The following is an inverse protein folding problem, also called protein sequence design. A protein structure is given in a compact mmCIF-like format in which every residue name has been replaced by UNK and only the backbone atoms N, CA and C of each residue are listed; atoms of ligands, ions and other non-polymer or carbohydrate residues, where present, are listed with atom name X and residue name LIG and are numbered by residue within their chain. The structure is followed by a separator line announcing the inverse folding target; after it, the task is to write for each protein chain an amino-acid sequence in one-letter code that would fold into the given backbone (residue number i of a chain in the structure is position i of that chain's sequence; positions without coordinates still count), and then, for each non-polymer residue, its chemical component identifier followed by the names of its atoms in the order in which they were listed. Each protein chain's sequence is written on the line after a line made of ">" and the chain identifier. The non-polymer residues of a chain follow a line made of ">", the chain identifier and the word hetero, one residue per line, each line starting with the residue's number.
data_IF_947401470965
#
_entry.id   IF_947401470965
#
_cell.length_a   1.000
_cell.length_b   1.000
_cell.length_c   1.000
_cell.angle_alpha   90.00
_cell.angle_beta   90.00
_cell.angle_gamma   90.00
#
_symmetry.space_group_name_H-M   'P 1'
#
loop_
_entity.id
_entity.type
_entity.pdbx_description
1 polymer ?
#
# COMPACT_ATOMS: atom_id res chain seq x y z
N UNK A 1 5.52 5.14 25.39
CA UNK A 1 4.46 5.70 24.97
C UNK A 1 3.26 5.82 25.68
N UNK A 2 3.25 7.00 25.90
CA UNK A 2 2.07 7.74 27.15
C UNK A 2 0.71 8.67 26.84
N UNK A 3 -0.49 7.94 26.51
CA UNK A 3 -1.82 9.46 26.07
C UNK A 3 -1.21 10.37 27.53
N UNK A 4 -1.34 11.64 26.96
CA UNK A 4 -1.36 12.52 28.12
C UNK A 4 -2.45 13.89 27.79
N UNK A 5 -3.56 13.62 26.93
CA UNK A 5 -4.20 14.88 27.04
C UNK A 5 -5.23 14.39 25.55
N UNK A 6 -6.42 14.56 25.97
CA UNK A 6 -7.25 14.51 24.31
C UNK A 6 -7.63 16.05 24.32
N UNK A 7 -8.13 16.91 23.61
CA UNK A 7 -8.13 18.22 23.19
C UNK A 7 -9.71 18.10 22.05
N UNK A 8 -10.85 18.45 22.23
CA UNK A 8 -11.87 18.28 21.81
C UNK A 8 -12.18 19.75 20.78
N UNK A 9 -12.89 20.06 20.01
CA UNK A 9 -13.40 21.34 19.55
C UNK A 9 -14.97 20.33 18.81
N UNK A 10 -15.99 21.63 19.66
CA UNK A 10 -17.30 21.27 18.43
C UNK A 10 -17.13 19.15 18.32
N UNK A 11 -17.05 18.29 19.17
CA UNK A 11 -17.28 17.09 19.08
C UNK A 11 -18.13 16.52 19.92
N UNK A 12 -19.41 16.28 19.35
CA UNK A 12 -20.44 15.30 19.74
C UNK A 12 -21.29 16.30 20.85
N UNK A 13 -21.25 15.83 22.25
CA UNK A 13 -21.89 17.02 23.10
C UNK A 13 -20.77 17.97 23.40
N UNK A 14 -19.61 17.92 23.33
CA UNK A 14 -18.14 18.90 23.64
C UNK A 14 -18.83 20.60 22.69
N UNK A 15 -19.05 21.16 23.16
CA UNK A 15 -18.88 22.39 22.42
C UNK A 15 -17.91 23.44 23.04
N UNK A 16 -17.31 23.95 21.91
CA UNK A 16 -16.26 24.82 22.05
C UNK A 16 -14.76 24.42 22.22
N UNK A 17 -14.26 24.70 22.90
CA UNK A 17 -12.82 24.10 23.00
C UNK A 17 -13.07 23.09 24.50
N UNK A 18 -12.76 21.56 24.35
CA UNK A 18 -12.25 20.71 25.92
C UNK A 18 -11.17 20.09 26.04
N UNK A 19 -10.72 20.29 27.24
CA UNK A 19 -9.06 19.69 27.14
C UNK A 19 -9.00 18.66 28.45
N UNK A 20 -9.31 17.21 28.08
CA UNK A 20 -8.93 16.34 29.08
C UNK A 20 -7.57 15.95 29.24
N UNK A 21 -7.08 16.59 30.48
CA UNK A 21 -5.50 15.83 30.78
C UNK A 21 -5.75 14.55 31.77
N UNK A 22 -4.73 13.52 31.05
CA UNK A 22 -4.53 12.43 31.35
C UNK A 22 -3.41 12.12 32.51
N UNK A 23 -3.45 11.23 33.38
CA UNK A 23 -2.34 11.33 34.48
C UNK A 23 -1.63 10.01 34.68
N UNK A 24 -0.80 9.97 35.06
CA UNK A 24 0.43 8.73 34.86
C UNK A 24 -0.75 7.69 36.28
N UNK A 25 -0.68 6.45 35.03
CA UNK A 25 -1.30 5.33 36.03
C UNK A 25 -3.09 4.93 35.49
N UNK A 26 -3.43 4.87 36.65
CA UNK A 26 -5.19 4.49 36.20
C UNK A 26 -5.81 5.81 36.33
N UNK A 27 -6.00 6.19 35.19
CA UNK A 27 -7.30 7.70 35.00
C UNK A 27 -9.18 6.91 35.24
N UNK A 28 -9.62 7.35 36.28
CA UNK A 28 -11.36 7.06 36.04
C UNK A 28 -12.13 8.53 35.51
N UNK A 29 -13.04 8.29 35.15
CA UNK A 29 -13.66 9.70 34.06
C UNK A 29 -15.52 8.84 34.80
N UNK A 30 -15.79 9.62 35.73
CA UNK A 30 -16.84 9.14 36.50
C UNK A 30 -18.10 11.02 35.56
N UNK A 31 -19.53 10.59 35.94
CA UNK A 31 -20.34 11.53 35.77
C UNK A 31 -21.90 10.76 35.83
N UNK A 32 -23.02 11.53 35.60
CA UNK A 32 -23.77 11.19 35.28
C UNK A 32 -24.75 10.71 33.87
N UNK A 33 -25.78 10.44 33.58
CA UNK A 33 -25.68 9.65 32.45
C UNK A 33 -26.20 11.17 31.33
N UNK A 34 -25.65 10.50 30.25
CA UNK A 34 -25.55 11.61 29.31
C UNK A 34 -24.38 12.26 29.30
N UNK A 35 -23.51 12.85 30.26
CA UNK A 35 -22.37 14.09 30.88
C UNK A 35 -21.51 13.66 29.52
N UNK A 36 -21.15 12.62 28.63
CA UNK A 36 -20.60 12.80 27.42
C UNK A 36 -19.38 11.89 27.79
N UNK A 37 -19.30 11.02 28.82
CA UNK A 37 -18.30 9.77 29.07
C UNK A 37 -17.88 8.89 28.07
N UNK A 38 -18.63 8.55 27.83
CA UNK A 38 -18.66 7.44 25.91
C UNK A 38 -18.04 8.35 24.71
N UNK A 39 -18.24 9.67 24.82
CA UNK A 39 -18.20 10.33 23.68
C UNK A 39 -16.37 10.46 23.61
N UNK A 40 -15.44 10.53 25.09
CA UNK A 40 -14.47 10.38 24.84
C UNK A 40 -13.81 9.27 24.33
N UNK A 41 -14.50 7.64 24.64
CA UNK A 41 -13.85 6.78 23.70
C UNK A 41 -14.42 6.77 22.39
N UNK A 42 -15.26 7.49 22.17
CA UNK A 42 -15.94 7.33 20.29
C UNK A 42 -14.64 8.59 19.77
N UNK A 43 -14.45 9.95 20.55
CA UNK A 43 -13.04 10.64 20.72
C UNK A 43 -11.61 9.69 20.09
N UNK A 44 -11.66 9.01 20.74
CA UNK A 44 -10.41 7.90 20.50
C UNK A 44 -10.33 7.08 19.61
N UNK A 45 -11.60 6.62 19.05
CA UNK A 45 -12.17 5.39 18.30
C UNK A 45 -12.17 6.31 17.17
N UNK A 46 -12.59 7.84 17.02
CA UNK A 46 -12.73 8.66 16.27
C UNK A 46 -10.75 9.06 15.06
N UNK A 47 -10.07 9.04 16.02
CA UNK A 47 -8.91 9.07 15.98
C UNK A 47 -7.88 8.40 15.14
N UNK A 48 -8.20 7.12 15.87
CA UNK A 48 -7.15 5.76 15.04
C UNK A 48 -8.11 5.29 14.05
N UNK A 49 -8.40 5.76 13.52
CA UNK A 49 -8.65 5.63 12.19
C UNK A 49 -10.35 5.11 11.58
N UNK A 50 -11.56 5.02 12.92
CA UNK A 50 -12.62 4.02 12.60
C UNK A 50 -13.44 4.78 11.71
N UNK A 51 -13.26 4.08 10.61
CA UNK A 51 -14.97 4.74 8.76
C UNK A 51 -16.10 3.80 9.49
N UNK A 52 -15.66 3.48 10.49
CA UNK A 52 -17.17 3.14 11.01
C UNK A 52 -18.03 3.83 11.56
N UNK A 53 -19.33 4.63 11.15
CA UNK A 53 -20.08 5.67 12.01
C UNK A 53 -20.63 4.68 12.92
N UNK A 54 -21.06 3.72 13.09
CA UNK A 54 -21.84 2.45 14.10
C UNK A 54 -20.66 2.77 14.98
N UNK A 55 -19.30 2.59 15.15
CA UNK A 55 -18.21 2.11 16.08
C UNK A 55 -18.54 3.68 16.81
N UNK A 56 -18.69 4.79 16.27
CA UNK A 56 -19.00 5.93 16.47
C UNK A 56 -19.81 6.10 17.15
N UNK A 57 -20.92 5.76 16.71
CA UNK A 57 -22.52 5.79 17.57
C UNK A 57 -23.35 6.97 16.54
N UNK A 58 -22.99 7.29 15.63
CA UNK A 58 -23.39 7.98 14.57
C UNK A 58 -23.90 7.14 13.32
N UNK A 59 -24.73 7.77 12.88
CA UNK A 59 -25.77 7.86 11.35
C UNK A 59 -24.62 8.25 10.40
N UNK A 60 -24.26 9.77 10.69
CA UNK A 60 -23.86 10.43 9.60
C UNK A 60 -22.31 10.74 10.23
N UNK A 61 -21.55 10.74 9.38
CA UNK A 61 -20.26 11.94 9.67
C UNK A 61 -20.67 13.31 10.39
N UNK A 62 -21.18 13.62 10.01
CA UNK A 62 -22.21 15.35 9.98
C UNK A 62 -22.61 15.13 11.63
N UNK A 63 -22.80 13.89 12.45
CA UNK A 63 -23.64 13.95 13.59
C UNK A 63 -22.20 13.46 14.70
N UNK A 64 -21.14 13.80 14.08
CA UNK A 64 -20.12 14.14 14.69
C UNK A 64 -19.45 15.63 15.44
N UNK A 65 -19.96 16.65 14.65
CA UNK A 65 -20.34 18.06 14.51
C UNK A 65 -21.35 18.06 15.91
N UNK A 66 -20.98 18.91 16.86
CA UNK A 66 -21.65 19.26 17.75
C UNK A 66 -22.75 20.25 17.35
N UNK A 67 -23.85 19.70 17.95
CA UNK A 67 -25.33 20.46 17.82
C UNK A 67 -25.68 20.20 16.11
N UNK A 68 -25.05 19.53 14.80
CA UNK A 68 -25.70 19.12 14.08
C UNK A 68 -26.86 18.29 14.02
N UNK A 69 -28.13 18.94 13.72
CA UNK A 69 -29.19 18.00 13.61
C UNK A 69 -29.62 18.11 11.93
N UNK A 70 -30.06 16.94 11.54
CA UNK A 70 -30.74 16.34 10.76
C UNK A 70 -31.97 17.18 10.05
N UNK A 71 -31.54 17.90 8.96
CA UNK A 71 -33.41 18.91 8.52
C UNK A 71 -33.32 20.37 9.08
N UNK A 72 -32.70 20.69 10.45
CA UNK A 72 -32.62 21.94 11.23
C UNK A 72 -31.91 22.92 10.04
N UNK A 73 -33.09 23.94 9.67
CA UNK A 73 -32.23 25.38 8.97
C UNK A 73 -31.54 25.95 9.83
N UNK A 74 -30.93 25.74 10.77
CA UNK A 74 -29.98 26.68 11.59
C UNK A 74 -28.54 27.24 11.19
N UNK A 75 -28.51 28.20 10.47
CA UNK A 75 -27.21 28.59 9.55
C UNK A 75 -26.56 28.79 10.70
N UNK A 76 -26.27 28.84 12.02
CA UNK A 76 -25.60 29.36 13.40
C UNK A 76 -24.59 28.18 14.17
N UNK A 77 -24.68 27.35 13.53
CA UNK A 77 -23.96 26.17 14.71
C UNK A 77 -22.30 25.76 13.64
N UNK A 78 -21.99 25.20 14.73
CA UNK A 78 -20.15 24.75 14.22
C UNK A 78 -20.14 24.05 12.78
N UNK A 79 -19.54 24.77 11.67
CA UNK A 79 -18.99 23.77 10.60
C UNK A 79 -17.60 22.76 10.96
N UNK A 80 -17.06 22.95 11.57
CA UNK A 80 -16.47 21.76 11.80
C UNK A 80 -16.32 21.12 13.62
N UNK A 81 -15.99 20.18 13.62
CA UNK A 81 -15.13 19.42 14.58
C UNK A 81 -13.70 18.97 14.33
N UNK A 82 -12.57 18.84 15.60
CA UNK A 82 -11.63 18.24 15.75
C UNK A 82 -11.55 17.73 16.82
N UNK A 83 -10.66 16.60 17.14
CA UNK A 83 -10.43 15.95 18.14
C UNK A 83 -8.40 15.84 17.84
N UNK A 84 -7.66 15.89 18.74
CA UNK A 84 -6.59 15.85 19.32
C UNK A 84 -6.25 14.83 20.05
N UNK A 85 -5.08 14.07 19.84
CA UNK A 85 -4.47 13.09 21.29
C UNK A 85 -3.29 13.49 21.14
N UNK A 86 -2.89 13.85 22.29
CA UNK A 86 -1.27 14.02 22.43
C UNK A 86 -0.59 12.93 23.65
N UNK A 87 0.46 12.50 22.86
CA UNK A 87 1.70 11.55 23.22
C UNK A 87 2.44 12.09 23.91
N UNK A 88 3.52 11.26 24.78
CA UNK A 88 4.55 11.04 25.11
C UNK A 88 5.38 10.46 24.66
N UNK A 89 6.30 10.47 23.91
CA UNK A 89 7.37 9.63 22.90
C UNK A 89 8.85 9.79 23.10
N UNK A 90 8.61 10.09 24.48
CA UNK A 90 10.16 9.62 24.80
C UNK A 90 10.97 8.51 24.82
N UNK A 91 10.50 7.98 24.70
CA UNK A 91 11.02 6.23 24.65
C UNK A 91 10.76 5.75 22.98
N UNK A 92 10.79 7.24 21.76
CA UNK A 92 11.53 6.86 20.83
C UNK A 92 10.34 5.69 20.14
N UNK A 93 9.47 5.45 20.50
CA UNK A 93 8.18 4.47 20.25
C UNK A 93 7.52 4.66 18.85
N UNK A 94 6.79 5.57 18.53
CA UNK A 94 6.74 6.47 17.43
C UNK A 94 8.25 6.64 16.65
N UNK A 95 8.77 6.46 15.26
CA UNK A 95 9.53 6.60 14.81
C UNK A 95 9.57 8.20 14.10
N UNK A 96 9.19 9.23 15.70
CA UNK A 96 9.69 10.60 15.06
C UNK A 96 9.96 11.33 15.94
N UNK A 97 11.19 12.20 15.90
CA UNK A 97 12.24 12.81 16.71
C UNK A 97 11.78 13.91 17.13
N UNK A 98 10.72 13.48 18.00
CA UNK A 98 9.91 14.74 19.38
C UNK A 98 9.66 14.03 20.47
N UNK A 99 9.98 14.73 21.98
CA UNK A 99 9.31 13.82 22.98
C UNK A 99 7.91 13.86 23.35
N UNK A 100 7.09 15.22 22.28
CA UNK A 100 5.85 15.07 22.45
C UNK A 100 5.03 15.28 20.94
N UNK A 101 4.21 14.60 20.77
CA UNK A 101 3.01 14.67 19.41
C UNK A 101 1.82 14.68 19.59
N UNK A 102 1.18 15.02 18.99
CA UNK A 102 0.05 15.73 18.65
C UNK A 102 -0.91 15.28 17.66
N UNK A 103 -1.49 13.99 17.48
CA UNK A 103 -2.08 13.44 16.13
C UNK A 103 -3.32 14.20 16.49
N UNK A 104 -4.10 14.87 15.13
CA UNK A 104 -5.42 15.99 15.26
C UNK A 104 -6.49 15.12 14.41
N UNK A 105 -7.22 14.70 13.60
CA UNK A 105 -8.19 14.60 12.80
C UNK A 105 -9.37 15.49 12.88
N UNK A 106 -9.95 15.76 12.35
CA UNK A 106 -11.18 16.74 12.21
C UNK A 106 -11.60 16.41 10.64
N UNK A 107 -13.42 16.81 10.88
CA UNK A 107 -14.13 17.00 9.98
C UNK A 107 -14.77 17.96 10.34
N UNK A 108 -14.46 18.59 8.58
CA UNK A 108 -15.55 19.87 7.82
C UNK A 108 -16.55 20.10 7.14
N UNK A 109 -17.53 20.79 7.51
CA UNK A 109 -18.86 20.07 6.06
C UNK A 109 -18.05 21.59 5.03
N UNK A 110 -18.44 20.90 3.81
CA UNK A 110 -18.58 21.53 2.70
C UNK A 110 -19.90 21.22 2.08
N UNK A 111 -20.42 22.40 2.50
CA UNK A 111 -21.74 22.39 1.55
C UNK A 111 -22.76 20.82 1.94
N UNK A 112 -22.90 20.02 1.27
CA UNK A 112 -23.63 18.87 1.49
C UNK A 112 -23.09 17.62 1.96
N UNK A 113 -21.43 18.03 1.63
CA UNK A 113 -20.52 17.18 2.02
C UNK A 113 -19.80 17.33 3.33
N UNK A 114 -19.03 16.12 4.10
CA UNK A 114 -18.36 16.66 4.93
C UNK A 114 -16.71 16.40 4.17
N UNK A 115 -15.51 16.95 4.73
CA UNK A 115 -14.26 16.77 4.20
C UNK A 115 -13.50 16.61 5.70
N UNK A 116 -13.01 15.16 5.65
CA UNK A 116 -11.86 15.07 6.87
C UNK A 116 -10.40 15.28 6.28
N UNK A 117 -9.83 15.31 7.79
CA UNK A 117 -8.46 15.76 7.52
C UNK A 117 -7.73 15.21 8.73
N UNK A 118 -6.29 15.14 8.36
CA UNK A 118 -5.42 14.43 9.57
C UNK A 118 -4.56 16.02 9.54
N UNK A 119 -3.89 16.02 10.96
CA UNK A 119 -2.73 16.60 11.24
C UNK A 119 -1.66 15.99 12.53
N UNK A 120 -0.31 15.88 12.10
CA UNK A 120 0.17 15.59 13.13
C UNK A 120 1.72 16.95 13.67
N UNK A 121 1.47 17.20 14.76
CA UNK A 121 1.89 18.60 15.03
C UNK A 121 1.46 20.13 14.15
N UNK A 122 0.44 20.19 13.92
CA UNK A 122 -0.37 20.81 12.96
C UNK A 122 0.38 20.90 11.74
N UNK A 123 1.15 20.18 11.22
CA UNK A 123 1.21 19.78 9.70
C UNK A 123 0.30 18.68 9.28
N UNK A 124 0.01 18.92 7.94
CA UNK A 124 -0.57 18.09 7.22
C UNK A 124 -0.24 16.81 6.77
N UNK A 125 -1.44 15.88 7.09
CA UNK A 125 -0.79 14.25 6.72
C UNK A 125 -2.17 13.44 6.24
N UNK A 126 -1.76 12.34 5.94
CA UNK A 126 -2.66 11.59 5.47
C UNK A 126 -3.05 10.28 6.41
N UNK A 127 -4.06 9.67 5.70
CA UNK A 127 -4.92 9.17 6.37
C UNK A 127 -4.21 7.48 6.98
N UNK A 128 -3.39 7.33 5.60
CA UNK A 128 -2.65 6.22 5.28
C UNK A 128 -1.28 6.37 6.34
N UNK A 129 -0.85 7.48 7.05
CA UNK A 129 0.32 7.75 7.53
C UNK A 129 0.08 7.91 9.30
N UNK A 130 -1.38 8.32 9.63
CA UNK A 130 -1.67 7.97 10.76
C UNK A 130 -2.06 6.61 10.89
N UNK A 131 -2.78 6.23 9.93
CA UNK A 131 -3.06 3.97 10.23
C UNK A 131 -1.46 3.48 10.11
N UNK A 132 -0.60 3.74 9.88
CA UNK A 132 0.71 3.46 9.14
C UNK A 132 1.66 3.52 10.84
N UNK A 133 1.73 4.64 11.34
CA UNK A 133 2.09 5.30 12.61
C UNK A 133 1.36 4.61 13.90
N UNK A 134 0.00 4.48 13.66
CA UNK A 134 -0.74 3.47 15.11
C UNK A 134 -0.56 2.02 15.06
N UNK A 135 -0.43 1.76 13.65
CA UNK A 135 0.08 0.43 13.42
C UNK A 135 1.44 -0.50 14.45
N UNK A 136 2.63 1.05 13.88
CA UNK A 136 2.97 0.75 14.59
C UNK A 136 3.43 0.62 16.07
N UNK A 137 2.32 1.42 16.40
CA UNK A 137 2.22 1.60 17.86
C UNK A 137 1.18 0.64 18.63
N UNK A 138 0.63 -0.58 18.21
CA UNK A 138 0.02 -1.34 18.23
C UNK A 138 -1.42 -1.40 18.42
N UNK A 139 -1.78 0.76 18.07
CA UNK A 139 -2.74 1.04 18.36
C UNK A 139 -3.96 0.91 17.44
N UNK A 140 -5.13 0.20 17.34
CA UNK A 140 -6.06 -0.06 16.31
C UNK A 140 -7.33 -0.01 17.04
N UNK A 141 -8.56 0.58 16.46
CA UNK A 141 -9.56 1.20 16.31
C UNK A 141 -10.35 -0.12 16.87
N UNK A 142 -10.33 -1.31 16.03
CA UNK A 142 -11.01 -1.83 16.25
C UNK A 142 -10.15 -3.19 16.94
N UNK A 143 -8.94 -2.65 17.56
CA UNK A 143 -8.31 -3.19 18.55
C UNK A 143 -8.46 -3.80 20.41
N UNK A 144 -8.18 -4.65 20.58
CA UNK A 144 -8.01 -5.15 22.20
C UNK A 144 -7.90 -3.69 23.03
N UNK A 145 -7.38 -2.62 22.39
CA UNK A 145 -6.79 -1.48 23.75
C UNK A 145 -8.07 -0.68 23.77
N UNK A 146 -9.08 -0.83 23.72
CA UNK A 146 -10.31 -0.22 23.84
C UNK A 146 -11.58 -1.04 23.92
N UNK A 147 -12.11 -1.42 24.87
CA UNK A 147 -13.15 -1.96 25.18
C UNK A 147 -14.54 -1.14 25.40
N UNK A 148 -15.51 -1.78 24.56
CA UNK A 148 -16.55 -1.04 24.44
C UNK A 148 -17.90 -1.52 25.51
N UNK A 149 -18.42 -1.00 25.57
CA UNK A 149 -19.88 -1.96 26.50
C UNK A 149 -20.24 -2.40 25.71
N UNK A 150 -20.57 -3.54 26.04
CA UNK A 150 -21.05 -4.62 25.41
C UNK A 150 -19.82 -5.97 24.94
N UNK A 151 -18.36 -5.45 24.32
CA UNK A 151 -17.81 -6.03 23.92
C UNK A 151 -17.41 -7.00 24.57
N UNK A 152 -17.27 -7.36 25.73
CA UNK A 152 -17.13 -8.49 26.41
C UNK A 152 -18.07 -9.63 26.34
N UNK A 153 -19.09 -9.61 26.06
CA UNK A 153 -20.09 -9.97 25.93
C UNK A 153 -20.31 -10.81 24.58
N UNK A 154 -20.32 -9.95 23.88
CA UNK A 154 -19.55 -10.21 22.44
C UNK A 154 -19.02 -10.81 22.15
N UNK A 155 -17.58 -10.99 22.56
CA UNK A 155 -16.18 -11.70 22.46
C UNK A 155 -16.92 -13.11 23.20
N UNK A 156 -17.77 -13.60 23.89
CA UNK A 156 -18.32 -14.93 24.00
C UNK A 156 -19.31 -15.70 23.64
N UNK A 157 -19.62 -14.99 22.81
CA UNK A 157 -21.06 -14.97 21.50
C UNK A 157 -20.26 -15.11 20.41
N UNK A 158 -18.89 -14.56 19.75
CA UNK A 158 -18.41 -15.21 18.97
C UNK A 158 -18.23 -16.35 18.32
N UNK A 159 -18.47 -17.30 17.22
CA UNK A 159 -17.79 -18.34 16.53
C UNK A 159 -16.30 -18.13 16.67
N UNK A 160 -16.09 -19.41 16.49
CA UNK A 160 -14.73 -20.06 16.60
C UNK A 160 -13.70 -19.13 15.44
N UNK A 161 -14.23 -18.99 14.14
CA UNK A 161 -12.91 -17.99 12.96
C UNK A 161 -12.66 -16.74 13.63
N UNK A 162 -14.15 -16.42 14.30
CA UNK A 162 -14.08 -14.86 14.20
C UNK A 162 -13.33 -14.35 16.02
N UNK A 163 -13.46 -15.05 16.70
CA UNK A 163 -12.54 -15.10 17.68
C UNK A 163 -10.84 -15.21 17.80
N UNK A 164 -10.85 -16.34 16.99
CA UNK A 164 -9.27 -16.56 16.01
C UNK A 164 -8.76 -15.81 15.74
N UNK A 165 -9.72 -14.44 14.61
CA UNK A 165 -9.33 -13.56 13.95
C UNK A 165 -8.98 -12.20 15.04
N UNK A 166 -9.83 -12.27 16.17
CA UNK A 166 -9.69 -11.25 17.00
C UNK A 166 -8.67 -11.09 17.72
N UNK A 167 -7.97 -12.49 18.09
CA UNK A 167 -6.63 -12.71 18.35
C UNK A 167 -5.33 -12.95 17.57
N UNK A 168 -5.52 -13.11 16.24
CA UNK A 168 -4.64 -13.06 14.87
C UNK A 168 -4.50 -11.32 15.10
N UNK A 169 -5.63 -10.34 14.79
CA UNK A 169 -5.56 -9.02 14.90
C UNK A 169 -4.68 -8.52 16.38
N UNK A 170 -5.28 -8.74 17.83
CA UNK A 170 -4.36 -8.72 18.56
C UNK A 170 -2.57 -8.98 18.40
N UNK A 171 -2.32 -10.00 17.73
CA UNK A 171 -1.19 -10.56 17.83
C UNK A 171 -0.30 -9.67 16.71
N UNK A 172 -1.05 -8.65 15.65
CA UNK A 172 -0.30 -8.16 14.45
C UNK A 172 -0.39 -9.22 13.45
N UNK A 173 -0.56 -10.49 13.03
CA UNK A 173 -0.34 -11.22 12.48
C UNK A 173 -1.27 -10.89 10.92
N UNK A 174 -2.66 -10.17 11.27
CA UNK A 174 -3.75 -9.94 10.18
C UNK A 174 -3.06 -8.88 9.33
N UNK A 175 -2.19 -8.13 9.91
CA UNK A 175 -1.42 -7.00 9.43
C UNK A 175 -0.45 -7.48 8.22
N UNK A 176 -0.04 -8.47 9.18
CA UNK A 176 1.14 -9.24 8.62
C UNK A 176 0.66 -10.13 6.62
N UNK A 177 -0.24 -10.64 7.19
CA UNK A 177 -0.90 -11.64 6.65
C UNK A 177 -1.44 -11.49 5.08
N UNK A 178 -1.96 -9.81 5.26
CA UNK A 178 -2.55 -8.67 4.50
C UNK A 178 -1.61 -8.31 3.06
N UNK A 179 -0.39 -8.10 4.08
CA UNK A 179 0.93 -7.50 3.51
C UNK A 179 1.50 -8.63 2.49
N UNK A 180 1.46 -10.09 3.26
CA UNK A 180 2.05 -11.28 2.47
C UNK A 180 0.77 -11.83 1.32
N UNK A 181 -0.25 -11.58 1.39
CA UNK A 181 -1.42 -11.65 0.78
C UNK A 181 -0.79 -10.46 -0.76
N UNK A 182 -0.32 -9.42 -0.64
CA UNK A 182 -0.22 -8.47 -1.31
C UNK A 182 0.71 -8.95 -2.30
N UNK A 183 1.89 -9.37 -1.53
CA UNK A 183 2.84 -9.47 -2.17
C UNK A 183 3.08 -10.98 -3.30
N UNK A 184 2.79 -11.93 -2.72
CA UNK A 184 2.26 -13.08 -3.12
C UNK A 184 1.51 -12.68 -4.37
N UNK A 185 0.45 -12.05 -4.84
CA UNK A 185 -0.47 -11.65 -5.64
C UNK A 185 0.18 -10.97 -6.86
N UNK A 186 1.14 -9.98 -6.38
CA UNK A 186 2.08 -9.11 -6.76
C UNK A 186 3.23 -10.09 -7.73
N UNK A 187 3.62 -10.82 -7.11
CA UNK A 187 4.95 -12.13 -7.46
C UNK A 187 4.12 -13.19 -8.62
N UNK A 188 2.66 -13.25 -8.30
CA UNK A 188 2.13 -14.07 -9.25
C UNK A 188 1.72 -13.22 -10.39
N UNK A 189 1.54 -12.10 -10.61
CA UNK A 189 1.55 -10.99 -11.54
C UNK A 189 2.95 -11.07 -12.23
N UNK A 190 3.91 -10.63 -11.40
CA UNK A 190 5.12 -10.78 -12.29
C UNK A 190 5.36 -12.00 -13.26
N UNK A 191 5.39 -13.30 -12.37
CA UNK A 191 5.29 -14.67 -12.93
C UNK A 191 4.72 -14.66 -14.25
N UNK A 192 3.48 -14.27 -14.40
CA UNK A 192 2.26 -14.13 -15.53
C UNK A 192 3.15 -13.25 -16.68
N UNK A 193 3.60 -12.33 -16.43
CA UNK A 193 4.34 -11.77 -17.38
C UNK A 193 5.67 -11.88 -17.57
N UNK A 194 6.34 -12.27 -17.11
CA UNK A 194 7.73 -13.31 -17.57
C UNK A 194 6.85 -14.20 -18.24
N UNK A 195 6.52 -15.21 -18.07
CA UNK A 195 5.73 -16.15 -19.06
C UNK A 195 5.53 -15.68 -20.29
N UNK A 196 4.66 -14.81 -20.51
CA UNK A 196 4.50 -14.05 -21.63
C UNK A 196 5.36 -13.36 -22.52
N UNK A 197 6.51 -12.43 -21.38
CA UNK A 197 7.58 -12.01 -22.30
C UNK A 197 8.32 -13.44 -22.93
N UNK A 198 8.56 -14.42 -22.03
CA UNK A 198 9.44 -15.75 -22.79
C UNK A 198 8.37 -16.11 -24.30
N UNK A 199 7.15 -16.14 -23.97
CA UNK A 199 6.96 -16.43 -25.25
C UNK A 199 7.12 -15.56 -26.25
N UNK A 200 7.04 -14.42 -26.02
CA UNK A 200 7.22 -13.39 -27.31
C UNK A 200 8.31 -14.03 -27.55
N UNK A 201 9.76 -13.52 -26.40
CA UNK A 201 11.13 -13.98 -26.91
C UNK A 201 11.33 -14.95 -27.90
N UNK A 202 10.78 -16.58 -27.77
CA UNK A 202 10.60 -17.53 -28.52
C UNK A 202 9.86 -17.21 -29.81
N UNK A 203 8.92 -16.32 -29.92
CA UNK A 203 7.89 -16.30 -31.21
C UNK A 203 9.36 -15.23 -31.76
N UNK A 204 9.78 -14.31 -31.76
CA UNK A 204 10.65 -13.01 -31.67
C UNK A 204 11.76 -13.96 -32.69
N UNK A 205 12.72 -15.08 -31.63
CA UNK A 205 13.16 -15.93 -32.70
C UNK A 205 12.94 -16.77 -33.74
N UNK A 206 11.94 -17.26 -33.82
CA UNK A 206 11.17 -18.28 -34.53
C UNK A 206 11.11 -17.13 -35.89
N UNK A 207 10.33 -16.19 -35.75
CA UNK A 207 10.50 -15.31 -37.17
C UNK A 207 11.86 -14.62 -37.69
N UNK A 208 13.08 -14.20 -36.35
CA UNK A 208 13.83 -14.15 -36.96
C UNK A 208 15.13 -15.03 -37.60
N UNK A 209 15.10 -16.74 -37.19
CA UNK A 209 14.88 -17.24 -37.88
C UNK A 209 14.67 -17.67 -39.13
N UNK A 210 13.57 -17.56 -39.08
CA UNK A 210 12.30 -17.36 -40.52
C UNK A 210 12.89 -16.49 -41.41
N UNK A 211 13.21 -15.19 -40.69
CA UNK A 211 14.09 -14.12 -41.89
C UNK A 211 15.37 -14.76 -42.38
N UNK A 212 15.97 -15.03 -41.67
CA UNK A 212 17.41 -15.62 -42.07
C UNK A 212 17.50 -16.60 -42.98
N UNK A 213 16.45 -17.40 -42.67
CA UNK A 213 16.14 -18.80 -44.06
C UNK A 213 15.72 -18.31 -45.14
N UNK A 214 14.68 -17.20 -45.24
CA UNK A 214 14.48 -16.23 -46.30
C UNK A 214 15.72 -15.69 -47.14
N UNK A 215 16.29 -15.14 -46.23
CA UNK A 215 17.46 -14.31 -47.12
C UNK A 215 18.59 -14.94 -47.52
N UNK A 216 18.64 -16.07 -46.76
CA UNK A 216 19.93 -17.32 -47.45
C UNK A 216 19.06 -17.35 -48.96
N UNK A 217 17.57 -18.21 -48.97
CA UNK A 217 16.85 -18.10 -50.12
C UNK A 217 16.83 -17.25 -51.01
N UNK A 218 16.63 -16.20 -50.62
CA UNK A 218 16.70 -14.84 -51.60
C UNK A 218 18.20 -14.83 -51.86
N UNK A 219 19.22 -14.52 -51.20
CA UNK A 219 20.59 -14.46 -51.80
C UNK A 219 21.00 -15.69 -52.65
N UNK A 220 20.80 -17.18 -52.66
CA UNK A 220 20.37 -18.00 -53.70
C UNK A 220 19.64 -17.65 -54.77
N UNK A 221 18.64 -17.15 -54.56
CA UNK A 221 17.60 -16.79 -55.86
C UNK A 221 18.51 -15.67 -56.82
N UNK A 222 19.42 -14.62 -56.09
CA UNK A 222 19.90 -13.34 -56.50
C UNK A 222 20.88 -14.14 -57.55
N UNK A 223 21.72 -15.01 -56.85
CA UNK A 223 22.67 -15.45 -57.42
C UNK A 223 22.24 -16.40 -59.19
N UNK A 224 20.98 -17.18 -58.56
CA UNK A 224 20.62 -18.05 -59.89
C UNK A 224 19.89 -17.09 -61.05
N UNK A 225 19.50 -16.39 -60.68
CA UNK A 225 18.95 -15.15 -61.37
C UNK A 225 20.40 -14.34 -62.25
N UNK A 226 21.41 -14.19 -61.43
CA UNK A 226 22.85 -13.62 -62.27
C UNK A 226 23.37 -14.43 -63.18
N UNK A 227 23.15 -16.12 -62.86
CA UNK A 227 23.56 -16.42 -64.01
C UNK A 227 22.92 -16.89 -64.99
N UNK A 228 21.54 -16.68 -65.25
CA UNK A 228 20.48 -16.65 -66.35
C UNK A 228 20.86 -15.35 -66.70
N UNK A 229 20.74 -14.13 -66.41
CA UNK A 229 20.50 -12.92 -66.88
C UNK A 229 22.25 -12.37 -66.99
N UNK A 230 22.80 -12.81 -67.31
CA UNK A 230 24.51 -12.70 -67.99
C UNK A 230 24.73 -11.74 -69.53
N UNK A 231 23.26 -11.82 -70.33
CA UNK A 231 22.86 -11.21 -71.75
C UNK A 231 21.83 -10.33 -71.22
N UNK A 232 21.14 -10.08 -69.65
CA UNK A 232 19.98 -8.63 -69.19
C UNK A 232 20.80 -7.75 -68.80
N UNK A 233 21.86 -7.51 -68.25
CA UNK A 233 22.75 -7.13 -66.92
C UNK A 233 22.41 -5.52 -66.74
N UNK A 234 22.14 -5.19 -67.70
CA UNK A 234 21.68 -3.51 -67.54
C UNK A 234 20.12 -2.97 -67.00
N UNK A 235 19.06 -3.73 -67.23
CA UNK A 235 18.26 -3.31 -66.88
C UNK A 235 17.75 -4.14 -65.00
N UNK A 236 18.42 -5.19 -64.90
CA UNK A 236 18.26 -5.60 -63.40
C UNK A 236 18.98 -5.38 -62.66
N UNK A 237 20.63 -4.86 -62.91
CA UNK A 237 21.24 -4.16 -62.07
C UNK A 237 20.41 -3.46 -60.66
N UNK A 238 19.78 -2.45 -61.26
CA UNK A 238 19.14 -1.07 -60.71
C UNK A 238 18.43 -2.01 -59.55
N UNK A 239 17.45 -3.09 -59.80
CA UNK A 239 16.64 -4.09 -59.15
C UNK A 239 17.58 -4.43 -57.90
N UNK A 240 18.20 -5.04 -58.55
CA UNK A 240 19.49 -5.80 -57.36
C UNK A 240 19.96 -5.05 -56.34
N UNK A 241 20.50 -4.14 -56.70
CA UNK A 241 20.80 -2.75 -56.02
C UNK A 241 19.76 -1.94 -54.88
N UNK A 242 18.64 -1.89 -55.37
CA UNK A 242 17.26 -1.66 -54.57
C UNK A 242 16.91 -2.62 -53.58
N UNK A 243 17.12 -3.92 -53.87
CA UNK A 243 16.83 -5.11 -53.17
C UNK A 243 17.99 -5.32 -52.14
N UNK A 244 19.08 -4.93 -52.46
CA UNK A 244 20.44 -4.69 -51.03
C UNK A 244 20.06 -4.14 -50.64
N UNK A 245 19.76 -2.93 -50.96
CA UNK A 245 19.49 -1.72 -49.94
C UNK A 245 18.42 -2.12 -48.91
N UNK A 246 17.20 -2.64 -49.49
CA UNK A 246 16.50 -2.44 -48.63
C UNK A 246 16.71 -4.34 -47.93
N UNK A 247 17.46 -4.96 -48.23
CA UNK A 247 17.78 -6.08 -46.98
C UNK A 247 18.86 -5.48 -45.97
N UNK A 248 19.85 -4.89 -46.52
CA UNK A 248 20.45 -4.20 -44.97
C UNK A 248 19.64 -3.21 -44.45
N UNK A 249 18.88 -2.11 -45.07
CA UNK A 249 17.61 -1.47 -44.29
C UNK A 249 16.97 -2.59 -42.78
N UNK A 250 16.89 -3.70 -43.87
CA UNK A 250 15.99 -5.07 -42.55
C UNK A 250 16.91 -5.46 -41.75
N UNK A 251 18.21 -5.43 -42.25
CA UNK A 251 19.52 -6.13 -41.05
C UNK A 251 19.49 -4.85 -40.09
N UNK A 252 19.90 -4.17 -40.08
CA UNK A 252 19.31 -2.68 -39.40
C UNK A 252 18.38 -2.61 -38.32
N UNK A 253 17.07 -3.13 -38.88
CA UNK A 253 16.26 -3.71 -37.69
C UNK A 253 16.05 -4.71 -37.08
N UNK A 254 16.85 -5.87 -38.00
CA UNK A 254 17.04 -7.38 -37.00
C UNK A 254 18.13 -6.91 -36.21
N UNK A 255 19.26 -5.89 -36.51
CA UNK A 255 20.37 -5.88 -35.48
C UNK A 255 19.52 -5.26 -34.24
N UNK A 256 18.19 -4.32 -34.35
CA UNK A 256 17.57 -3.57 -33.25
C UNK A 256 17.07 -4.30 -32.71
N UNK A 257 16.18 -5.28 -32.87
CA UNK A 257 15.20 -6.08 -32.43
C UNK A 257 16.25 -7.07 -31.72
N UNK A 258 17.09 -7.82 -32.54
CA UNK A 258 18.24 -8.28 -31.79
C UNK A 258 18.89 -8.02 -30.30
N UNK A 259 19.51 -6.80 -30.30
CA UNK A 259 19.58 -5.57 -29.13
C UNK A 259 18.64 -5.64 -27.96
N UNK A 260 17.44 -5.38 -28.42
CA UNK A 260 16.33 -5.21 -27.72
C UNK A 260 16.31 -6.66 -26.94
N UNK A 261 16.13 -7.94 -27.41
CA UNK A 261 15.99 -9.05 -27.20
C UNK A 261 16.93 -9.50 -26.06
N UNK A 262 17.92 -9.43 -25.94
CA UNK A 262 19.33 -9.84 -25.58
C UNK A 262 19.11 -8.59 -24.03
N UNK A 263 18.78 -7.26 -24.35
CA UNK A 263 18.21 -6.13 -23.05
C UNK A 263 16.99 -7.05 -22.20
N UNK A 264 16.01 -7.47 -22.92
CA UNK A 264 14.82 -8.29 -21.81
C UNK A 264 15.22 -9.59 -21.19
N UNK A 265 16.73 -10.15 -21.93
CA UNK A 265 16.85 -11.06 -21.33
C UNK A 265 17.76 -11.06 -19.98
N UNK A 266 18.36 -9.87 -19.81
CA UNK A 266 19.00 -9.31 -19.14
C UNK A 266 18.39 -9.19 -17.96
N UNK A 267 17.45 -8.72 -18.51
CA UNK A 267 16.77 -7.56 -17.56
C UNK A 267 15.59 -8.89 -16.71
N UNK A 268 15.06 -10.31 -17.08
CA UNK A 268 14.49 -10.53 -16.92
C UNK A 268 15.51 -11.84 -16.06
N UNK A 269 16.88 -12.37 -16.69
CA UNK A 269 17.48 -12.93 -15.33
C UNK A 269 17.69 -12.07 -14.58
N UNK A 270 17.75 -10.98 -14.07
CA UNK A 270 18.53 -9.85 -12.69
C UNK A 270 17.18 -9.93 -11.90
N UNK A 271 15.75 -10.02 -12.25
CA UNK A 271 14.40 -10.09 -11.70
C UNK A 271 13.96 -11.46 -11.70
N UNK A 272 14.75 -12.21 -11.71
CA UNK A 272 14.50 -13.77 -11.14
C UNK A 272 15.09 -14.33 -10.34
N UNK A 273 16.75 -13.45 -10.41
CA UNK A 273 17.93 -13.36 -9.16
C UNK A 273 17.12 -12.65 -8.02
N UNK A 274 16.86 -11.69 -8.54
CA UNK A 274 16.22 -10.23 -7.45
C UNK A 274 15.14 -10.93 -6.55
N UNK A 275 13.84 -11.61 -7.00
CA UNK A 275 13.08 -12.15 -6.57
C UNK A 275 13.36 -13.55 -6.03
N UNK A 276 14.21 -14.11 -6.55
CA UNK A 276 14.75 -15.87 -5.48
C UNK A 276 14.98 -15.31 -4.38
N UNK A 277 16.48 -14.03 -4.39
CA UNK A 277 16.56 -13.27 -2.99
C UNK A 277 15.96 -13.46 -2.12
N UNK A 278 15.13 -12.28 -3.09
CA UNK A 278 13.59 -11.48 -1.56
C UNK A 278 13.16 -12.84 -1.42
N UNK A 279 12.60 -13.95 -1.89
CA UNK A 279 12.10 -15.05 -1.50
C UNK A 279 12.73 -15.53 0.35
N UNK A 280 14.12 -15.97 0.06
CA UNK A 280 14.96 -16.79 0.55
C UNK A 280 15.05 -15.36 2.17
N UNK A 281 15.52 -14.40 1.84
CA UNK A 281 15.29 -13.83 2.96
C UNK A 281 14.09 -13.23 3.73
N UNK A 282 13.08 -13.45 2.92
CA UNK A 282 11.73 -13.28 3.41
C UNK A 282 11.60 -14.41 4.38
N UNK A 283 11.30 -15.64 3.89
CA UNK A 283 11.09 -16.76 4.61
C UNK A 283 12.63 -16.75 5.66
N UNK A 284 13.96 -16.56 5.66
CA UNK A 284 14.64 -16.20 7.14
C UNK A 284 13.96 -15.29 8.18
N UNK A 285 13.45 -13.81 7.30
CA UNK A 285 13.14 -13.19 8.76
C UNK A 285 11.61 -14.16 9.46
N UNK A 286 10.39 -14.40 8.49
CA UNK A 286 9.72 -15.14 8.90
C UNK A 286 9.83 -16.18 9.55
N UNK A 287 11.21 -17.12 9.34
CA UNK A 287 11.60 -17.65 10.53
C UNK A 287 12.03 -17.37 12.08
N UNK A 288 12.93 -16.37 12.05
CA UNK A 288 13.56 -15.37 12.94
C UNK A 288 12.25 -15.29 13.61
N UNK A 289 10.88 -14.68 13.12
CA UNK A 289 10.08 -13.64 13.85
C UNK A 289 9.06 -15.01 14.52
N UNK A 290 8.91 -16.37 14.16
CA UNK A 290 8.17 -17.34 14.65
C UNK A 290 8.85 -17.76 15.97
N UNK A 291 10.40 -17.62 16.15
CA UNK A 291 11.23 -18.50 16.94
C UNK A 291 11.24 -17.21 18.21
N UNK A 292 10.76 -15.87 18.10
CA UNK A 292 11.46 -14.97 19.24
C UNK A 292 10.36 -14.17 19.19
N UNK A 293 9.60 -14.74 20.50
CA UNK A 293 8.39 -14.18 20.97
C UNK A 293 8.87 -12.34 21.72
N UNK A 294 7.78 -11.64 21.77
CA UNK A 294 7.62 -10.11 22.03
C UNK A 294 9.02 -9.02 21.63
N UNK A 295 9.90 -8.44 22.08
CA UNK A 295 10.33 -7.22 21.35
C UNK A 295 11.19 -7.41 20.27
N UNK A 296 11.56 -8.69 20.23
CA UNK A 296 12.84 -8.94 18.75
C UNK A 296 11.71 -9.11 17.49
N UNK A 297 10.15 -9.96 17.67
CA UNK A 297 9.31 -10.03 16.76
C UNK A 297 9.27 -8.79 15.83
N UNK A 298 9.11 -7.85 17.06
CA UNK A 298 9.04 -6.27 16.33
C UNK A 298 10.09 -5.34 15.04
N UNK A 299 11.37 -5.90 15.85
CA UNK A 299 12.74 -5.74 15.22
C UNK A 299 12.53 -6.66 14.03
N UNK A 300 11.99 -7.44 13.77
CA UNK A 300 12.32 -8.75 12.85
C UNK A 300 11.21 -8.29 12.03
N UNK A 301 10.10 -7.31 12.39
CA UNK A 301 9.21 -7.05 11.50
C UNK A 301 9.32 -5.75 10.63
N UNK A 302 10.12 -4.71 10.78
CA UNK A 302 10.75 -3.84 10.49
C UNK A 302 11.91 -4.05 9.22
N UNK A 303 12.61 -5.28 9.83
CA UNK A 303 13.64 -5.98 8.60
C UNK A 303 12.93 -6.30 7.52
N UNK A 304 11.81 -7.16 7.78
CA UNK A 304 10.82 -7.83 6.63
C UNK A 304 10.39 -6.85 6.06
N UNK A 305 9.64 -5.49 6.59
CA UNK A 305 9.12 -4.79 5.58
C UNK A 305 9.92 -3.80 4.48
N UNK A 306 11.31 -3.55 5.26
CA UNK A 306 12.13 -3.01 4.49
C UNK A 306 12.57 -4.25 3.14
N UNK A 307 12.62 -5.56 3.64
CA UNK A 307 12.81 -6.24 1.91
C UNK A 307 11.58 -6.04 1.30
N UNK A 308 10.28 -6.23 2.08
CA UNK A 308 9.12 -6.11 0.94
C UNK A 308 9.18 -4.97 0.44
N UNK A 309 9.50 -3.72 0.62
CA UNK A 309 9.36 -2.49 -0.26
C UNK A 309 10.54 -2.72 -1.22
N UNK A 310 11.91 -3.09 -0.99
CA UNK A 310 12.62 -3.08 -1.71
C UNK A 310 11.99 -4.15 -3.26
N UNK A 311 11.19 -5.46 -2.32
CA UNK A 311 10.83 -6.46 -3.39
C UNK A 311 10.05 -6.00 -4.17
N UNK A 312 9.21 -5.25 -3.65
CA UNK A 312 7.81 -4.17 -4.03
C UNK A 312 8.56 -3.37 -5.36
N UNK A 313 9.28 -2.45 -4.86
CA UNK A 313 10.18 -1.78 -5.36
C UNK A 313 10.71 -2.51 -6.89
N UNK A 314 11.73 -3.12 -6.93
CA UNK A 314 12.20 -4.21 -8.25
C UNK A 314 11.21 -4.11 -9.26
N UNK A 315 9.50 -4.36 -7.97
CA UNK A 315 8.69 -4.68 -8.92
C UNK A 315 7.46 -3.59 -9.88
N UNK A 316 8.02 -2.26 -8.90
CA UNK A 316 7.14 -1.38 -10.09
C UNK A 316 8.09 -0.74 -11.07
N UNK A 317 8.64 -1.19 -11.29
CA UNK A 317 10.19 -0.47 -12.43
C UNK A 317 10.22 -1.20 -14.04
N UNK A 318 8.89 -2.17 -13.62
CA UNK A 318 8.28 -3.18 -15.21
C UNK A 318 7.58 -1.87 -15.82
#
# INVERSE_FOLDING_TARGET
>A
MRLLELKFENFKSFKGHVTVPLGPGFTCITGPNGSGKSNITDAILFILGSRSTKLLRARKQKQLIHGFQEGSQKKSGPKSCKVSMTFDNTDRFLAIEKDLITFTKGIKLKGKDTTTYYQIDKKKSSSREFEALFSRAGLYATGYNIIQQGDVIQTSLMSGIERRRKIEDVAGITAYDNRLKRTRSARKSVEADLVLLNERAKESKRTLKQLEREKEDAEKLEAIIKEIDENDIALKFRTILDLEAEIDSRKEIVEKYAKELEKIDKEQNKRKEDIEANQIRFKEIENEIGISGGNKARELQEKLDKVRVAHALSLIHI
#
